data_IF_839547677035
#
_entry.id   IF_839547677035
#
_cell.length_a   1.000
_cell.length_b   1.000
_cell.length_c   1.000
_cell.angle_alpha   90.00
_cell.angle_beta   90.00
_cell.angle_gamma   90.00
#
_symmetry.space_group_name_H-M   'P 1'
#
loop_
_entity.id
_entity.type
_entity.pdbx_description
1 polymer ?
#
# COMPACT_ATOMS: atom_id res chain seq x y z
N UNK A 1 3.05 46.47 44.26
CA UNK A 1 2.50 45.11 44.52
C UNK A 1 2.26 44.30 43.28
N UNK A 2 1.19 44.81 42.56
CA UNK A 2 0.64 44.13 41.56
C UNK A 2 1.43 43.84 40.58
N UNK A 3 1.86 45.03 40.00
CA UNK A 3 3.02 45.41 39.03
C UNK A 3 4.25 44.47 39.32
N UNK A 4 4.84 44.45 40.23
CA UNK A 4 6.11 43.50 41.13
C UNK A 4 5.53 42.23 40.73
N UNK A 5 4.53 41.70 41.25
CA UNK A 5 4.28 40.15 40.98
C UNK A 5 4.05 39.46 39.35
N UNK A 6 3.69 40.29 38.84
CA UNK A 6 3.04 40.15 37.05
C UNK A 6 4.70 39.86 36.92
N UNK A 7 5.67 40.66 37.13
CA UNK A 7 7.03 41.07 36.70
C UNK A 7 7.76 39.70 37.05
N UNK A 8 7.65 39.33 38.59
CA UNK A 8 9.25 38.47 38.94
C UNK A 8 8.07 37.38 39.36
N UNK A 9 7.22 36.73 39.22
CA UNK A 9 5.98 35.81 39.66
C UNK A 9 5.52 35.06 38.04
N UNK A 10 4.21 35.87 37.49
CA UNK A 10 3.76 35.41 36.21
C UNK A 10 4.91 35.46 35.21
N UNK A 11 5.46 36.47 34.72
CA UNK A 11 6.38 36.36 32.99
C UNK A 11 7.09 35.15 33.62
N UNK A 12 7.96 34.89 34.53
CA UNK A 12 8.93 34.00 34.62
C UNK A 12 8.23 32.18 34.61
N UNK A 13 7.06 32.18 35.15
CA UNK A 13 6.53 31.08 35.26
C UNK A 13 5.66 30.51 33.46
N UNK A 14 5.45 31.94 32.84
CA UNK A 14 5.28 31.55 31.50
C UNK A 14 6.12 31.30 30.84
N UNK A 15 7.18 31.69 30.59
CA UNK A 15 8.46 31.62 30.29
C UNK A 15 9.33 29.42 30.19
N UNK A 16 9.15 29.97 31.36
CA UNK A 16 9.52 28.13 31.98
C UNK A 16 8.59 27.50 31.35
N UNK A 17 7.13 27.44 31.80
CA UNK A 17 5.93 26.43 31.15
C UNK A 17 6.19 26.51 29.53
N UNK A 18 6.30 27.33 28.80
CA UNK A 18 7.01 27.75 27.59
C UNK A 18 7.98 26.79 26.80
N UNK A 19 9.08 27.00 27.80
CA UNK A 19 10.16 26.28 27.37
C UNK A 19 9.50 24.37 28.07
N UNK A 20 9.04 23.93 28.63
CA UNK A 20 8.67 22.79 28.67
C UNK A 20 7.97 22.42 28.09
N UNK A 21 7.02 23.52 27.91
CA UNK A 21 5.97 22.72 26.65
C UNK A 21 6.91 22.47 25.27
N UNK A 22 7.41 23.74 24.53
CA UNK A 22 8.41 23.44 23.88
C UNK A 22 9.69 21.58 23.63
N UNK A 23 10.03 22.19 24.92
CA UNK A 23 10.45 20.29 24.97
C UNK A 23 10.02 18.92 25.49
N UNK A 24 8.63 19.20 25.73
CA UNK A 24 7.38 18.29 25.72
C UNK A 24 7.00 17.97 23.85
N UNK A 25 6.92 19.20 23.46
CA UNK A 25 6.44 19.17 22.08
C UNK A 25 7.82 18.60 20.82
N UNK A 26 8.90 18.94 21.09
CA UNK A 26 9.93 18.44 20.80
C UNK A 26 10.21 16.79 20.77
N UNK A 27 10.06 16.02 22.20
CA UNK A 27 9.82 14.69 22.42
C UNK A 27 8.68 14.07 21.81
N UNK A 28 7.35 14.84 22.02
CA UNK A 28 6.50 14.15 21.25
C UNK A 28 6.69 13.62 20.03
N UNK A 29 7.36 14.82 19.08
CA UNK A 29 7.38 14.66 17.53
C UNK A 29 8.91 13.76 17.57
N UNK A 30 9.72 13.92 18.16
CA UNK A 30 10.62 12.63 17.93
C UNK A 30 10.09 11.14 18.18
N UNK A 31 9.36 11.13 19.60
CA UNK A 31 8.49 9.74 19.17
C UNK A 31 7.96 9.81 18.22
N UNK A 32 7.20 10.44 17.57
CA UNK A 32 6.33 10.09 16.35
C UNK A 32 7.22 10.15 14.82
N UNK A 33 8.49 10.62 14.95
CA UNK A 33 9.36 10.41 13.73
C UNK A 33 9.63 9.19 13.96
N UNK A 34 10.52 8.75 15.19
CA UNK A 34 10.56 7.38 15.86
C UNK A 34 9.73 5.91 15.45
N UNK A 35 8.75 6.58 16.12
CA UNK A 35 7.08 5.36 15.35
C UNK A 35 6.72 5.47 13.65
N UNK A 36 7.07 6.66 13.15
CA UNK A 36 7.17 6.90 11.51
C UNK A 36 8.37 5.73 10.85
N UNK A 37 9.72 5.81 11.70
CA UNK A 37 10.63 5.00 10.78
C UNK A 37 10.48 3.29 11.71
N UNK A 38 9.95 3.36 12.93
CA UNK A 38 9.53 1.55 13.09
C UNK A 38 8.68 0.95 12.83
N UNK A 39 7.26 2.29 12.80
CA UNK A 39 6.29 1.07 12.47
C UNK A 39 6.15 0.62 10.58
N UNK A 40 7.35 0.67 10.54
CA UNK A 40 7.45 0.70 8.98
C UNK A 40 8.61 -0.45 8.48
N UNK A 41 9.50 -0.93 9.65
CA UNK A 41 10.65 -1.86 9.49
C UNK A 41 9.97 -3.34 9.94
N UNK A 42 8.56 -3.16 10.93
CA UNK A 42 8.10 -4.73 11.22
C UNK A 42 7.08 -4.51 10.72
N UNK A 43 7.14 -5.26 9.43
CA UNK A 43 5.50 -6.29 8.82
C UNK A 43 4.39 -5.80 8.56
N UNK A 44 4.18 -4.35 9.03
CA UNK A 44 2.73 -3.66 8.96
C UNK A 44 2.80 -2.78 7.62
N UNK A 45 3.38 -3.14 7.03
CA UNK A 45 3.50 -1.99 5.45
C UNK A 45 2.69 -2.77 4.64
N UNK A 46 1.11 -2.64 4.11
CA UNK A 46 0.11 -2.99 2.93
C UNK A 46 1.36 -3.53 1.74
N UNK A 47 2.31 -2.61 1.23
CA UNK A 47 2.92 -2.95 0.14
C UNK A 47 4.06 -3.89 0.47
N UNK A 48 4.67 -4.20 1.52
CA UNK A 48 5.45 -5.54 2.09
C UNK A 48 4.55 -6.97 1.70
N UNK A 49 3.40 -6.75 2.33
CA UNK A 49 2.02 -7.98 2.40
C UNK A 49 1.72 -8.65 0.89
N UNK A 50 1.59 -7.38 0.02
CA UNK A 50 1.38 -7.31 -1.38
C UNK A 50 2.49 -8.52 -2.28
N UNK A 51 4.12 -7.85 -2.18
CA UNK A 51 4.74 -8.45 -2.59
C UNK A 51 4.80 -9.73 -2.02
N UNK A 52 4.73 -10.17 -0.54
CA UNK A 52 4.95 -11.58 -0.14
C UNK A 52 4.17 -12.40 -0.47
N UNK A 53 2.91 -11.81 -0.63
CA UNK A 53 1.52 -12.57 -1.24
C UNK A 53 1.70 -13.24 -2.35
N UNK A 54 2.45 -12.21 -3.07
CA UNK A 54 2.48 -12.47 -4.60
C UNK A 54 3.81 -13.16 -4.73
N UNK A 55 4.51 -13.03 -4.09
CA UNK A 55 5.72 -14.19 -4.41
C UNK A 55 5.84 -15.54 -3.91
N UNK A 56 4.95 -15.64 -2.57
CA UNK A 56 4.07 -17.01 -2.17
C UNK A 56 3.81 -17.30 -3.79
N UNK A 57 2.45 -16.66 -4.52
CA UNK A 57 2.06 -17.12 -5.48
C UNK A 57 2.61 -17.66 -7.03
N UNK A 58 4.07 -16.66 -7.06
CA UNK A 58 5.00 -16.80 -8.05
C UNK A 58 5.86 -18.42 -7.69
N UNK A 59 5.97 -18.66 -6.73
CA UNK A 59 6.67 -19.59 -6.40
C UNK A 59 6.04 -21.16 -6.87
N UNK A 60 4.58 -20.82 -6.03
CA UNK A 60 3.38 -21.92 -6.84
C UNK A 60 3.36 -22.22 -7.88
N UNK A 61 3.57 -21.42 -8.95
CA UNK A 61 3.26 -21.42 -10.12
C UNK A 61 4.67 -21.97 -10.63
N UNK A 62 5.40 -21.23 -10.31
CA UNK A 62 6.76 -21.67 -11.01
C UNK A 62 6.85 -23.02 -10.28
N UNK A 63 6.96 -23.45 -9.53
CA UNK A 63 6.68 -25.51 -9.24
C UNK A 63 5.87 -25.88 -10.13
N UNK A 64 4.43 -25.77 -10.04
CA UNK A 64 3.27 -26.22 -11.29
C UNK A 64 4.27 -26.24 -12.53
N UNK A 65 5.13 -25.24 -13.38
CA UNK A 65 5.91 -25.50 -14.40
C UNK A 65 6.62 -26.45 -14.32
N UNK A 66 7.93 -25.92 -13.43
CA UNK A 66 8.55 -27.16 -13.06
C UNK A 66 8.27 -29.07 -13.07
N UNK A 67 7.00 -29.17 -12.53
CA UNK A 67 6.48 -30.35 -11.99
C UNK A 67 6.64 -31.16 -13.54
N UNK A 68 5.62 -30.11 -14.45
CA UNK A 68 5.27 -30.80 -15.58
C UNK A 68 6.43 -30.87 -16.92
N UNK A 69 7.32 -30.32 -16.46
CA UNK A 69 8.78 -30.11 -17.40
C UNK A 69 9.58 -31.34 -17.00
N UNK A 70 9.68 -31.03 -15.76
CA UNK A 70 11.23 -32.08 -15.14
C UNK A 70 10.51 -33.72 -14.57
N UNK A 71 9.19 -33.77 -14.27
CA UNK A 71 8.71 -34.73 -13.74
C UNK A 71 7.52 -35.61 -14.63
N UNK A 72 6.95 -34.19 -15.74
CA UNK A 72 5.40 -35.15 -16.62
C UNK A 72 4.63 -34.70 -15.89
N UNK A 73 4.36 -34.35 -14.46
CA UNK A 73 3.64 -34.18 -13.80
C UNK A 73 2.58 -33.13 -14.04
N UNK A 74 1.38 -33.03 -14.20
CA UNK A 74 0.59 -32.17 -14.29
C UNK A 74 -0.29 -31.43 -13.43
N UNK A 75 -0.05 -30.76 -12.58
CA UNK A 75 -0.13 -29.92 -11.36
C UNK A 75 -1.35 -28.86 -11.72
N UNK A 76 -2.43 -28.88 -11.05
CA UNK A 76 -3.43 -27.56 -11.08
C UNK A 76 -3.63 -26.97 -9.27
N UNK A 77 -2.52 -26.28 -9.22
CA UNK A 77 -2.56 -25.49 -8.24
C UNK A 77 -3.75 -24.17 -7.85
N UNK A 78 -4.65 -24.02 -7.32
CA UNK A 78 -5.53 -22.73 -7.49
C UNK A 78 -4.88 -21.30 -6.71
N UNK A 79 -4.20 -20.95 -7.10
CA UNK A 79 -3.23 -19.31 -6.97
C UNK A 79 -4.32 -18.72 -7.28
N UNK A 80 -5.57 -18.27 -7.19
CA UNK A 80 -6.60 -17.22 -7.66
C UNK A 80 -6.66 -16.31 -6.66
N UNK A 81 -6.70 -17.24 -5.29
CA UNK A 81 -6.89 -16.75 -4.00
C UNK A 81 -6.09 -15.61 -3.36
N UNK A 82 -4.77 -15.64 -4.17
CA UNK A 82 -4.00 -14.45 -3.68
C UNK A 82 -3.88 -13.37 -4.98
N UNK A 83 -4.77 -13.28 -5.63
CA UNK A 83 -4.86 -12.20 -6.61
C UNK A 83 -5.61 -10.57 -6.02
N UNK A 84 -6.73 -10.89 -5.14
CA UNK A 84 -7.20 -9.70 -4.48
C UNK A 84 -6.10 -8.77 -3.45
N UNK A 85 -6.04 -7.54 -3.90
CA UNK A 85 -5.23 -6.62 -2.95
C UNK A 85 -6.36 -5.90 -2.20
N UNK A 86 -7.56 -6.20 -2.23
CA UNK A 86 -8.32 -5.73 -1.21
C UNK A 86 -9.44 -6.92 -0.50
N UNK A 87 -9.12 -8.06 -0.80
CA UNK A 87 -10.00 -8.82 0.41
C UNK A 87 -8.58 -8.52 1.64
N UNK A 88 -9.78 -7.91 2.76
CA UNK A 88 -9.13 -8.31 3.92
C UNK A 88 -9.04 -9.78 4.33
N UNK A 89 -7.64 -9.18 5.50
CA UNK A 89 -6.98 -10.74 5.92
C UNK A 89 -8.11 -11.67 6.66
N UNK A 90 -8.91 -11.42 7.32
CA UNK A 90 -10.42 -12.02 7.77
C UNK A 90 -11.34 -12.64 6.68
N UNK A 91 -11.23 -12.38 5.73
CA UNK A 91 -12.23 -13.26 4.86
C UNK A 91 -11.34 -14.03 3.93
N UNK A 92 -9.89 -14.62 3.78
CA UNK A 92 -9.27 -15.42 3.49
C UNK A 92 -9.84 -16.81 4.52
N UNK A 93 -10.54 -17.71 4.10
CA UNK A 93 -11.23 -18.66 5.32
C UNK A 93 -9.36 -19.45 5.03
N UNK A 94 -9.57 -20.08 6.65
CA UNK A 94 -8.43 -20.71 7.82
C UNK A 94 -7.86 -21.91 6.72
N UNK A 95 -9.08 -23.09 6.11
CA UNK A 95 -8.84 -23.44 4.52
C UNK A 95 -7.84 -23.62 3.33
N UNK A 96 -7.90 -22.20 2.96
CA UNK A 96 -7.02 -21.52 2.03
C UNK A 96 -5.87 -21.03 2.62
N UNK A 97 -5.53 -20.55 3.71
CA UNK A 97 -4.48 -20.57 3.96
C UNK A 97 -3.52 -21.92 4.06
N UNK A 98 -4.28 -22.50 4.95
CA UNK A 98 -3.30 -24.31 5.29
C UNK A 98 -3.48 -24.77 3.89
N UNK A 99 -4.09 -24.69 2.98
CA UNK A 99 -3.92 -25.13 1.88
C UNK A 99 -3.11 -25.17 0.76
N UNK A 100 -2.70 -23.85 1.00
CA UNK A 100 -1.52 -22.96 0.20
C UNK A 100 -0.06 -23.35 1.15
N UNK A 101 -0.20 -22.88 2.52
CA UNK A 101 1.24 -23.24 3.44
C UNK A 101 1.29 -24.67 2.87
N UNK A 102 0.64 -25.67 3.14
CA UNK A 102 0.76 -27.29 2.03
C UNK A 102 1.14 -27.68 1.19
N UNK A 103 1.09 -26.40 -0.36
CA UNK A 103 1.59 -26.28 -1.38
C UNK A 103 3.23 -26.05 -1.29
N UNK A 104 3.42 -24.71 -0.37
CA UNK A 104 4.52 -24.09 0.08
C UNK A 104 5.69 -24.95 0.52
N UNK A 105 5.09 -25.75 1.47
CA UNK A 105 6.16 -26.75 2.37
C UNK A 105 6.33 -27.91 1.53
N UNK A 106 5.78 -28.52 0.51
CA UNK A 106 5.77 -29.38 -0.60
C UNK A 106 7.00 -28.52 -1.64
N UNK A 107 6.72 -27.42 -1.90
CA UNK A 107 8.09 -26.51 -2.58
C UNK A 107 9.63 -26.36 -1.99
N UNK A 108 9.49 -26.39 -0.99
CA UNK A 108 10.46 -25.83 0.02
C UNK A 108 10.99 -27.10 0.55
N UNK A 109 10.56 -28.64 0.15
CA UNK A 109 11.44 -29.75 0.59
C UNK A 109 11.75 -30.85 -0.39
N UNK A 110 11.37 -29.75 -1.47
CA UNK A 110 11.72 -30.47 -3.05
C UNK A 110 13.14 -29.84 -3.27
N UNK A 111 14.24 -31.17 -2.69
CA UNK A 111 16.22 -30.99 -2.55
C UNK A 111 16.17 -30.38 -4.26
N UNK A 112 15.74 -31.08 -4.77
CA UNK A 112 15.80 -31.14 -6.29
C UNK A 112 15.62 -30.32 -7.10
N UNK A 113 14.02 -29.63 -6.98
CA UNK A 113 13.59 -28.65 -7.66
C UNK A 113 14.84 -27.66 -6.91
N UNK A 114 14.92 -26.94 -5.94
CA UNK A 114 16.02 -25.84 -5.21
C UNK A 114 17.12 -26.09 -6.00
N UNK A 115 17.73 -26.76 -6.24
CA UNK A 115 19.27 -27.09 -6.74
C UNK A 115 18.57 -27.13 -8.31
N UNK A 116 18.53 -27.76 -9.01
CA UNK A 116 17.72 -27.01 -9.91
C UNK A 116 17.29 -25.36 -10.61
N UNK A 117 17.03 -24.90 -9.75
CA UNK A 117 16.54 -23.36 -9.73
C UNK A 117 17.25 -22.85 -9.29
N UNK A 118 18.44 -22.99 -8.11
CA UNK A 118 19.45 -22.18 -7.69
C UNK A 118 20.73 -22.87 -9.24
N UNK A 119 20.71 -23.30 -9.55
CA UNK A 119 21.63 -23.66 -11.34
C UNK A 119 22.52 -22.02 -11.45
N UNK A 120 23.97 -21.94 -11.47
CA UNK A 120 24.41 -21.08 -11.47
C UNK A 120 24.66 -20.50 -13.09
N UNK A 121 24.18 -21.24 -13.98
CA UNK A 121 24.53 -20.76 -15.29
C UNK A 121 22.71 -20.79 -15.88
N UNK A 122 22.15 -19.91 -16.30
CA UNK A 122 20.83 -19.59 -16.56
C UNK A 122 20.66 -20.20 -18.21
N UNK A 123 21.64 -20.64 -18.95
CA UNK A 123 21.39 -21.45 -20.31
C UNK A 123 21.21 -22.79 -20.13
N UNK A 124 21.41 -23.54 -18.50
CA UNK A 124 21.09 -25.29 -18.72
C UNK A 124 20.04 -24.95 -17.51
N UNK A 125 19.37 -23.84 -17.10
CA UNK A 125 17.85 -23.62 -16.37
C UNK A 125 16.94 -24.64 -16.96
N UNK A 126 15.77 -25.24 -16.34
CA UNK A 126 14.88 -26.37 -16.65
C UNK A 126 13.70 -24.73 -17.47
N UNK A 127 13.72 -23.77 -17.02
CA UNK A 127 13.19 -22.75 -17.47
C UNK A 127 13.54 -22.72 -18.86
N UNK A 128 14.44 -23.08 -19.52
CA UNK A 128 14.80 -23.36 -21.04
C UNK A 128 14.14 -24.25 -21.99
N UNK A 129 13.45 -25.23 -20.73
CA UNK A 129 12.89 -26.24 -21.78
C UNK A 129 11.25 -26.41 -21.71
N UNK A 130 10.64 -25.04 -21.25
CA UNK A 130 9.59 -24.77 -21.27
C UNK A 130 8.79 -24.31 -22.66
N UNK A 131 7.45 -24.90 -22.78
CA UNK A 131 6.80 -23.83 -24.35
C UNK A 131 6.95 -22.52 -24.23
N UNK A 132 6.82 -22.13 -25.75
CA UNK A 132 6.69 -20.65 -25.63
C UNK A 132 5.33 -20.10 -24.82
N UNK A 133 4.70 -20.91 -24.68
CA UNK A 133 3.09 -20.29 -24.25
C UNK A 133 3.35 -20.35 -22.55
N UNK A 134 3.84 -20.99 -21.53
CA UNK A 134 4.27 -21.41 -20.40
C UNK A 134 5.56 -20.35 -20.23
N UNK A 135 6.33 -20.31 -20.95
CA UNK A 135 7.48 -19.03 -20.64
C UNK A 135 6.79 -17.57 -20.99
N UNK A 136 6.02 -17.23 -21.36
CA UNK A 136 5.30 -16.06 -21.42
C UNK A 136 4.49 -16.00 -20.54
N UNK A 137 4.11 -16.77 -20.07
CA UNK A 137 3.05 -16.56 -18.81
C UNK A 137 3.99 -16.60 -17.52
N UNK A 138 5.52 -17.03 -17.52
CA UNK A 138 6.12 -17.11 -16.04
C UNK A 138 6.89 -15.97 -16.16
N UNK A 139 7.13 -15.35 -17.59
CA UNK A 139 7.69 -13.48 -17.66
C UNK A 139 7.06 -12.86 -16.81
N UNK A 140 5.27 -13.15 -17.39
CA UNK A 140 4.05 -12.33 -16.97
C UNK A 140 4.23 -12.17 -15.74
N UNK A 141 4.41 -13.33 -14.80
CA UNK A 141 4.46 -13.27 -13.40
C UNK A 141 5.85 -12.79 -13.34
N UNK A 142 6.79 -13.17 -13.39
CA UNK A 142 8.02 -12.41 -13.02
C UNK A 142 8.51 -10.70 -13.64
N UNK A 143 7.66 -10.61 -13.99
CA UNK A 143 7.53 -8.44 -14.13
C UNK A 143 6.34 -8.33 -13.05
N UNK A 144 5.60 -9.12 -12.62
CA UNK A 144 4.66 -8.28 -11.88
C UNK A 144 5.14 -8.67 -10.58
N UNK A 145 6.19 -9.75 -10.27
CA UNK A 145 6.63 -10.00 -8.69
C UNK A 145 7.92 -8.46 -8.81
N UNK A 146 8.72 -8.33 -9.66
CA UNK A 146 9.22 -7.10 -9.85
C UNK A 146 8.91 -5.56 -9.78
N UNK A 147 7.05 -5.49 -10.23
CA UNK A 147 6.51 -4.09 -10.26
C UNK A 147 6.03 -4.17 -9.25
N UNK A 148 5.68 -5.27 -7.99
CA UNK A 148 5.41 -5.58 -6.39
C UNK A 148 6.73 -4.94 -5.57
N UNK A 149 7.59 -5.49 -5.88
CA UNK A 149 8.89 -5.54 -5.43
C UNK A 149 9.43 -3.98 -5.21
N UNK A 150 9.46 -3.33 -6.33
CA UNK A 150 10.13 -1.79 -6.41
C UNK A 150 9.40 -0.94 -5.02
N UNK A 151 8.14 -1.00 -4.70
CA UNK A 151 7.82 0.25 -3.87
C UNK A 151 8.24 -0.52 -2.66
N UNK A 152 9.21 -1.46 -2.16
CA UNK A 152 9.59 -1.96 -0.79
C UNK A 152 11.04 -1.71 -1.23
N UNK A 153 11.83 -1.74 -2.17
CA UNK A 153 12.89 -1.33 -2.70
C UNK A 153 13.21 0.27 -2.49
N UNK A 154 12.54 0.93 -2.90
CA UNK A 154 12.47 2.14 -3.07
C UNK A 154 11.98 3.15 -1.63
N UNK A 155 12.05 2.32 -0.70
CA UNK A 155 11.65 2.44 0.89
C UNK A 155 12.49 2.16 1.51
N UNK A 156 12.92 0.64 1.42
CA UNK A 156 14.33 0.15 2.08
C UNK A 156 15.49 1.42 1.73
N UNK A 157 15.76 1.87 0.60
CA UNK A 157 16.65 2.68 0.02
C UNK A 157 16.12 4.77 0.77
N UNK A 158 15.58 4.62 0.50
CA UNK A 158 15.35 6.09 2.07
C UNK A 158 15.16 5.94 3.25
N UNK A 159 15.03 4.80 3.80
CA UNK A 159 15.52 4.19 5.05
C UNK A 159 16.69 4.52 5.19
N UNK A 160 17.52 3.31 4.55
CA UNK A 160 19.13 3.36 4.46
C UNK A 160 19.56 4.86 4.28
N UNK A 161 19.24 5.61 3.80
CA UNK A 161 19.37 7.38 3.36
C UNK A 161 19.08 7.69 5.04
N UNK A 162 18.53 7.74 5.08
CA UNK A 162 17.65 8.32 6.83
C UNK A 162 18.65 7.92 7.92
N UNK A 163 19.21 6.42 8.15
CA UNK A 163 20.14 5.51 8.36
C UNK A 163 20.96 6.67 9.31
N UNK A 164 22.11 6.46 8.81
CA UNK A 164 23.36 8.09 9.27
C UNK A 164 22.89 9.10 10.19
N UNK A 165 21.91 9.82 9.82
CA UNK A 165 21.25 10.95 10.60
C UNK A 165 20.45 10.62 11.92
N UNK A 166 20.02 9.02 11.47
CA UNK A 166 19.31 8.75 13.15
C UNK A 166 20.06 7.89 14.06
N UNK A 167 21.07 6.98 13.79
CA UNK A 167 21.88 6.71 14.30
C UNK A 167 22.67 7.57 15.16
N UNK A 168 23.72 8.89 14.63
CA UNK A 168 24.32 10.10 14.92
C UNK A 168 23.69 10.72 16.00
N UNK A 169 21.99 10.67 15.97
CA UNK A 169 21.11 11.51 16.93
C UNK A 169 20.87 10.27 17.81
N UNK A 170 21.32 9.04 18.32
CA UNK A 170 20.81 8.27 19.36
C UNK A 170 18.94 7.72 18.96
N UNK A 171 18.32 7.81 17.69
CA UNK A 171 17.48 7.79 17.81
C UNK A 171 17.01 6.63 17.00
N UNK A 172 18.08 5.57 16.71
CA UNK A 172 18.26 4.72 16.13
C UNK A 172 19.51 3.52 17.08
N UNK A 173 19.17 2.42 17.72
CA UNK A 173 20.37 1.65 18.05
C UNK A 173 21.04 0.82 17.22
N UNK A 174 22.10 0.05 17.82
CA UNK A 174 23.22 -0.69 17.02
C UNK A 174 22.38 -1.90 16.27
N UNK A 175 21.18 -2.45 16.92
CA UNK A 175 20.77 -3.66 16.55
C UNK A 175 19.72 -3.23 16.03
N UNK A 176 19.30 -2.33 15.71
CA UNK A 176 17.98 -1.64 14.47
C UNK A 176 18.53 -0.84 13.28
N UNK A 177 20.33 -0.69 13.36
CA UNK A 177 21.36 -0.25 12.54
C UNK A 177 21.61 -1.57 11.92
N UNK A 178 21.74 -2.81 12.31
CA UNK A 178 21.93 -4.23 11.70
C UNK A 178 21.41 -4.74 11.26
N UNK A 179 19.87 -4.64 11.74
CA UNK A 179 18.32 -5.09 10.99
C UNK A 179 18.45 -4.26 9.72
N UNK A 180 18.66 -3.10 9.43
CA UNK A 180 18.43 -2.39 8.23
C UNK A 180 19.41 -2.63 7.33
N UNK A 181 20.88 -2.83 8.12
CA UNK A 181 21.49 -3.43 7.09
C UNK A 181 21.12 -5.19 6.42
N UNK A 182 20.69 -5.65 7.30
CA UNK A 182 20.23 -7.22 6.98
C UNK A 182 19.49 -7.21 6.17
N UNK A 183 18.70 -6.06 5.72
CA UNK A 183 16.85 -6.02 4.84
C UNK A 183 17.38 -5.82 3.75
N UNK A 184 18.54 -4.93 3.73
CA UNK A 184 19.44 -4.22 2.75
C UNK A 184 20.05 -5.56 2.17
N UNK A 185 20.67 -6.56 2.92
CA UNK A 185 21.37 -7.28 1.87
C UNK A 185 19.96 -8.65 1.29
N UNK A 186 19.01 -8.79 2.03
CA UNK A 186 18.50 -10.06 1.94
C UNK A 186 17.64 -9.06 0.51
N UNK A 187 17.28 -8.00 0.45
CA UNK A 187 16.88 -7.06 -0.63
C UNK A 187 17.65 -7.23 -2.32
N UNK A 188 18.88 -7.17 -1.95
CA UNK A 188 20.04 -7.16 -2.83
C UNK A 188 19.90 -8.45 -3.37
N UNK A 189 19.97 -9.57 -2.48
CA UNK A 189 20.08 -11.44 -2.78
C UNK A 189 18.41 -11.30 -3.81
N UNK A 190 17.32 -10.86 -3.08
CA UNK A 190 15.80 -10.97 -4.18
C UNK A 190 16.21 -10.00 -5.43
N UNK A 191 16.39 -8.94 -5.34
CA UNK A 191 17.58 -8.23 -6.51
C UNK A 191 17.75 -8.79 -8.01
N UNK A 192 18.74 -9.71 -7.16
CA UNK A 192 19.62 -10.80 -7.88
C UNK A 192 19.10 -11.83 -8.82
N UNK A 193 17.93 -12.75 -7.94
CA UNK A 193 17.50 -13.52 -8.24
C UNK A 193 16.23 -13.21 -9.33
N UNK A 194 16.16 -12.11 -9.11
CA UNK A 194 14.69 -11.86 -10.15
C UNK A 194 15.31 -11.92 -11.43
N UNK A 195 17.09 -10.96 -11.75
CA UNK A 195 17.74 -11.09 -12.83
C UNK A 195 18.31 -12.10 -13.35
N UNK A 196 18.66 -12.89 -12.67
CA UNK A 196 19.10 -14.60 -12.35
C UNK A 196 17.76 -15.25 -13.30
N UNK A 197 17.17 -15.18 -12.33
CA UNK A 197 15.43 -15.43 -13.19
C UNK A 197 14.85 -15.33 -14.38
N UNK A 198 15.00 -14.16 -14.67
CA UNK A 198 15.00 -13.52 -15.71
C UNK A 198 15.46 -13.91 -17.03
N UNK A 199 17.34 -13.98 -16.99
CA UNK A 199 17.83 -14.61 -17.77
C UNK A 199 17.53 -16.25 -17.82
N UNK A 200 17.22 -16.87 -17.22
CA UNK A 200 16.75 -18.42 -17.25
C UNK A 200 15.74 -18.51 -18.48
N UNK A 201 14.56 -17.42 -18.52
CA UNK A 201 13.27 -17.69 -19.22
C UNK A 201 14.11 -17.06 -20.49
N UNK A 202 14.93 -15.82 -20.62
CA UNK A 202 15.23 -15.37 -21.86
C UNK A 202 16.65 -14.33 -21.75
N UNK A 203 17.12 -14.75 -22.74
CA UNK A 203 18.70 -14.43 -23.16
C UNK A 203 18.59 -12.53 -22.77
N UNK A 204 19.76 -11.98 -21.81
CA UNK A 204 19.81 -10.98 -21.50
C UNK A 204 18.53 -10.27 -21.03
N UNK A 205 17.40 -10.94 -20.55
CA UNK A 205 16.02 -10.09 -19.78
C UNK A 205 16.60 -9.21 -18.65
N UNK A 206 17.20 -10.10 -18.18
CA UNK A 206 17.92 -9.35 -16.89
C UNK A 206 18.33 -7.88 -16.89
N UNK A 207 18.93 -7.30 -17.70
CA UNK A 207 19.36 -6.61 -17.97
C UNK A 207 18.15 -5.28 -18.93
N UNK A 208 16.64 -5.45 -18.75
CA UNK A 208 15.64 -5.08 -19.35
C UNK A 208 14.49 -4.90 -18.01
N UNK A 209 14.71 -6.07 -17.15
CA UNK A 209 13.12 -6.47 -16.21
C UNK A 209 12.68 -5.33 -15.60
N UNK A 210 13.99 -4.77 -14.77
CA UNK A 210 13.76 -3.81 -13.88
C UNK A 210 13.29 -2.57 -14.34
N UNK A 211 14.14 -2.10 -15.30
CA UNK A 211 13.34 -0.80 -16.25
C UNK A 211 12.00 -0.79 -16.05
N UNK A 212 11.81 -2.14 -17.46
CA UNK A 212 10.76 -2.29 -17.36
C UNK A 212 9.48 -2.13 -16.31
N UNK A 213 9.64 -3.23 -15.63
CA UNK A 213 9.22 -3.32 -14.25
C UNK A 213 8.82 -1.61 -13.71
N UNK A 214 10.06 -0.78 -13.88
CA UNK A 214 9.68 0.52 -13.19
C UNK A 214 9.06 1.81 -13.94
N UNK A 215 9.08 1.43 -15.30
CA UNK A 215 8.52 1.98 -16.31
C UNK A 215 6.74 1.83 -16.47
N UNK A 216 6.50 0.28 -16.01
CA UNK A 216 5.18 -0.04 -16.13
C UNK A 216 4.27 0.52 -14.58
N UNK A 217 5.26 0.07 -13.09
CA UNK A 217 5.09 1.03 -12.48
C UNK A 217 4.45 2.18 -12.08
N UNK A 218 5.39 3.20 -12.58
CA UNK A 218 4.94 4.87 -12.60
C UNK A 218 3.85 5.34 -13.48
N UNK A 219 3.73 4.22 -14.31
CA UNK A 219 2.60 4.51 -15.22
C UNK A 219 1.11 4.33 -14.65
N UNK A 220 1.12 2.53 -13.81
CA UNK A 220 0.14 2.53 -13.26
C UNK A 220 -0.14 3.67 -11.74
N UNK A 221 0.72 4.17 -11.30
CA UNK A 221 0.62 4.85 -10.34
C UNK A 221 0.41 5.99 -11.16
N UNK A 222 0.68 6.97 -11.73
CA UNK A 222 0.00 8.14 -12.43
C UNK A 222 -1.24 7.31 -13.07
N UNK A 223 -1.57 6.45 -13.86
CA UNK A 223 -3.56 6.00 -14.00
C UNK A 223 -3.90 6.06 -12.36
N UNK A 224 -3.73 5.25 -11.70
CA UNK A 224 -4.45 5.88 -10.54
C UNK A 224 -4.54 6.54 -9.70
N UNK A 225 -3.79 7.83 -9.76
CA UNK A 225 -3.67 9.45 -9.48
C UNK A 225 -4.73 9.76 -9.97
N UNK A 226 -5.09 10.12 -11.49
CA UNK A 226 -6.30 10.63 -12.08
C UNK A 226 -7.43 9.81 -11.87
N UNK A 227 -7.40 8.14 -11.56
CA UNK A 227 -8.74 7.90 -10.78
C UNK A 227 -9.15 8.60 -10.18
N UNK A 228 -8.29 8.47 -9.00
CA UNK A 228 -8.61 9.47 -7.78
C UNK A 228 -9.14 10.72 -7.70
N UNK A 229 -8.46 11.71 -8.37
CA UNK A 229 -8.94 12.94 -8.88
C UNK A 229 -10.09 12.58 -9.44
N UNK A 230 -10.68 11.90 -10.87
CA UNK A 230 -11.58 11.67 -10.97
C UNK A 230 -12.83 11.46 -10.03
N UNK A 231 -12.36 10.68 -9.52
CA UNK A 231 -13.69 10.21 -7.95
C UNK A 231 -13.80 11.10 -7.35
N UNK A 232 -12.73 11.81 -6.80
CA UNK A 232 -13.11 13.22 -5.86
C UNK A 232 -13.95 14.41 -6.68
N UNK A 233 -13.79 14.36 -7.99
CA UNK A 233 -14.07 15.43 -8.51
C UNK A 233 -15.93 15.23 -8.74
N UNK A 234 -15.96 13.62 -8.75
CA UNK A 234 -17.51 13.73 -9.18
C UNK A 234 -18.31 13.30 -7.65
N UNK A 235 -17.41 12.89 -6.40
CA UNK A 235 -18.30 13.27 -5.11
C UNK A 235 -18.01 14.44 -4.67
N UNK A 236 -17.24 15.28 -4.82
CA UNK A 236 -17.37 16.86 -5.11
C UNK A 236 -18.76 17.76 -5.87
N UNK A 237 -18.66 17.51 -7.43
CA UNK A 237 -20.12 17.67 -7.87
C UNK A 237 -21.21 16.96 -7.17
N UNK A 238 -21.04 16.38 -6.96
CA UNK A 238 -22.84 15.20 -6.10
C UNK A 238 -22.99 15.67 -4.62
N UNK A 239 -21.82 16.40 -3.81
CA UNK A 239 -22.15 17.06 -2.97
C UNK A 239 -22.78 18.71 -2.87
N UNK A 240 -21.96 19.34 -4.14
CA UNK A 240 -22.42 20.77 -4.65
C UNK A 240 -23.91 20.61 -5.08
N UNK A 241 -24.79 19.45 -6.30
CA UNK A 241 -25.62 19.03 -6.36
C UNK A 241 -27.02 18.54 -5.55
N UNK A 242 -26.79 18.22 -4.29
CA UNK A 242 -27.10 17.86 -3.22
C UNK A 242 -27.71 19.12 -2.33
N UNK A 243 -26.38 20.14 -2.01
CA UNK A 243 -26.44 21.21 -1.45
C UNK A 243 -27.63 22.12 -2.30
N UNK A 244 -27.52 22.25 -3.34
CA UNK A 244 -28.42 22.89 -4.43
C UNK A 244 -29.60 22.64 -4.53
N UNK A 245 -30.08 21.30 -4.48
CA UNK A 245 -31.56 20.65 -3.84
C UNK A 245 -31.77 20.86 -2.71
N UNK A 246 -31.11 21.06 -1.66
CA UNK A 246 -31.64 21.20 -0.46
C UNK A 246 -31.85 22.54 -0.16
N UNK A 247 -31.04 23.35 -0.98
CA UNK A 247 -31.50 24.63 -0.63
C UNK A 247 -32.67 24.94 -2.26
N UNK A 248 -32.92 24.36 -2.80
CA UNK A 248 -34.00 24.33 -3.43
C UNK A 248 -35.35 24.29 -2.90
N UNK A 249 -35.42 22.95 -2.04
CA UNK A 249 -36.21 22.21 -1.45
C UNK A 249 -36.69 22.98 -0.24
N UNK A 250 -35.46 24.10 0.72
CA UNK A 250 -36.19 25.21 1.86
C UNK A 250 -36.29 26.06 1.16
N UNK A 251 -36.41 26.78 -0.29
CA UNK A 251 -36.98 27.62 -0.90
C UNK A 251 -38.38 27.61 -1.46
N UNK A 252 -38.28 26.98 -1.94
CA UNK A 252 -39.82 26.22 -2.24
C UNK A 252 -40.82 26.00 -0.84
N UNK A 253 -40.57 25.57 -0.04
CA UNK A 253 -41.32 25.43 1.54
C UNK A 253 -41.33 26.74 1.82
N UNK A 254 -40.69 27.49 2.12
CA UNK A 254 -40.65 28.66 2.79
C UNK A 254 -41.75 29.68 1.50
N UNK A 255 -41.95 29.56 0.03
CA UNK A 255 -43.01 30.26 -0.44
C UNK A 255 -44.18 29.41 -0.61
N UNK A 256 -43.98 28.37 -0.16
CA UNK A 256 -45.71 27.55 -0.07
C UNK A 256 -46.34 27.94 1.16
N UNK A 257 -45.48 28.04 2.01
CA UNK A 257 -45.82 28.62 3.66
C UNK A 257 -46.50 29.96 3.50
N UNK A 258 -46.13 30.60 2.62
CA UNK A 258 -46.15 32.38 2.28
C UNK A 258 -47.39 32.59 1.73
N UNK A 259 -47.42 31.17 0.29
CA UNK A 259 -48.95 31.68 -0.43
C UNK A 259 -49.85 30.99 0.29
N UNK A 260 -49.75 29.74 1.24
CA UNK A 260 -50.59 29.73 2.46
C UNK A 260 -51.33 30.63 2.93
N UNK A 261 -50.31 31.31 3.63
CA UNK A 261 -50.62 32.35 4.41
C UNK A 261 -51.70 33.57 3.70
N UNK A 262 -51.11 34.13 2.99
CA UNK A 262 -52.05 35.01 1.63
C UNK A 262 -53.27 34.70 1.77
N UNK A 263 -53.58 33.18 1.49
CA UNK A 263 -54.91 32.31 0.87
C UNK A 263 -55.63 32.66 2.16
N UNK A 264 -55.34 32.18 3.28
CA UNK A 264 -56.48 32.92 4.35
C UNK A 264 -56.25 33.88 5.26
N UNK A 265 -55.24 34.97 4.65
CA UNK A 265 -55.42 36.30 4.43
C UNK A 265 -56.88 36.54 3.61
N UNK A 266 -56.88 36.52 2.69
CA UNK A 266 -57.70 36.46 1.15
C UNK A 266 -58.96 36.08 2.10
N UNK A 267 -58.96 34.50 2.54
CA UNK A 267 -60.30 33.81 2.97
C UNK A 267 -60.84 34.94 3.91
N UNK A 268 -60.44 35.39 4.78
CA UNK A 268 -60.68 36.00 6.18
C UNK A 268 -61.15 37.24 5.97
N UNK A 269 -60.39 37.94 5.28
CA UNK A 269 -60.95 39.47 4.47
C UNK A 269 -62.39 39.02 3.68
N UNK A 270 -62.72 38.05 3.09
CA UNK A 270 -63.55 37.33 2.43
C UNK A 270 -64.98 37.11 3.23
N UNK A 271 -65.00 36.59 4.33
CA UNK A 271 -65.71 36.23 5.02
C UNK A 271 -65.94 37.52 6.18
N UNK A 272 -65.19 38.40 6.23
CA UNK A 272 -65.25 39.44 7.15
C UNK A 272 -66.54 40.19 6.49
N UNK A 273 -66.42 40.22 4.40
CA UNK A 273 -67.55 41.51 4.12
C UNK A 273 -68.88 40.50 3.74
N UNK A 274 -69.00 39.02 3.69
CA UNK A 274 -70.33 38.67 3.69
C UNK A 274 -70.87 38.33 4.78
N UNK A 275 -70.60 39.31 6.22
CA UNK A 275 -71.37 39.12 7.55
C UNK A 275 -71.67 40.24 7.57
N UNK A 276 -72.10 41.19 7.18
CA UNK A 276 -72.59 42.83 6.91
C UNK A 276 -73.21 42.84 6.00
#
# INVERSE_FOLDING_TARGET
>A
MFILYIIFVVIPFLIFAYIIYKNVCKIINENKKRNEFFGYLNGDNKQYNLYENFTKKYEIEKYKYYLKVERGIQADYQTNILDDPNVDKYEIDKQNEQYLENILDQVYKDDKFLEDSEMNDPQKSWMRKLSNEDVVKLKVLLLKKAIYFLPVCNKIFQDKNKKGRLYNNYYMDDNMSKQLDGQCEEFLEEFNFILHEANCLSDKWGDTIISDAYRIYHHNKAKAEEEKKKKEELKNMLKKQKLKEKKLKETTEKANLLANEIIEEENSKKKKKKSK
#
